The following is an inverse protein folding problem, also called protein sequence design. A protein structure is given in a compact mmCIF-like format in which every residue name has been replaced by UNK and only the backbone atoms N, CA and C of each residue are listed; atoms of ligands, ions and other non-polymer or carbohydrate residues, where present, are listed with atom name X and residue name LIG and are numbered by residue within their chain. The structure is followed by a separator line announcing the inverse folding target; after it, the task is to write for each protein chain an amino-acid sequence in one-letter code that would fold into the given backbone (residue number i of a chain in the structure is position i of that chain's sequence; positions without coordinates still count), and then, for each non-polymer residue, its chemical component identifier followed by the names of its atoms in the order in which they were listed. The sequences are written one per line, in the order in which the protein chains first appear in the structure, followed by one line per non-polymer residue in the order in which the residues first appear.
data_IF_124177321061
#
_entry.id   IF_124177321061
#
_cell.length_a   1.000
_cell.length_b   1.000
_cell.length_c   1.000
_cell.angle_alpha   90.00
_cell.angle_beta   90.00
_cell.angle_gamma   90.00
#
_symmetry.space_group_name_H-M   'P 1'
#
loop_
_entity.id
_entity.type
_entity.pdbx_description
1 polymer ?
#
# COMPACT_ATOMS: atom_id res chain seq x y z
N UNK A 1 -21.16 0.68 -28.40
CA UNK A 1 -20.09 1.26 -27.73
C UNK A 1 -19.67 0.21 -26.54
N UNK A 2 -18.67 -0.30 -26.10
CA UNK A 2 -18.82 -0.88 -24.51
C UNK A 2 -18.64 -0.12 -23.43
N UNK A 3 -19.68 0.30 -22.59
CA UNK A 3 -20.43 0.59 -21.72
C UNK A 3 -18.91 0.59 -20.39
N UNK A 4 -17.93 1.34 -20.72
CA UNK A 4 -17.04 1.24 -19.19
C UNK A 4 -17.41 1.54 -17.96
N UNK A 5 -17.73 0.82 -16.83
CA UNK A 5 -17.99 0.75 -15.48
C UNK A 5 -17.20 2.34 -15.05
N UNK A 6 -17.93 2.97 -15.30
CA UNK A 6 -17.23 4.28 -14.12
C UNK A 6 -17.97 4.31 -12.67
N UNK A 7 -17.00 4.47 -12.07
CA UNK A 7 -17.14 4.35 -10.45
C UNK A 7 -17.84 5.60 -9.69
N UNK A 8 -18.33 5.53 -8.75
CA UNK A 8 -19.10 6.76 -8.41
C UNK A 8 -17.80 7.20 -7.13
N UNK A 9 -18.11 8.73 -6.81
CA UNK A 9 -16.86 9.26 -5.83
C UNK A 9 -17.23 8.01 -4.37
N UNK A 10 -18.18 7.15 -4.13
CA UNK A 10 -18.09 7.15 -2.55
C UNK A 10 -17.52 5.70 -2.92
N UNK A 11 -17.94 5.04 -3.88
CA UNK A 11 -17.41 4.05 -4.55
C UNK A 11 -15.61 3.95 -4.38
N UNK A 12 -15.02 4.77 -4.97
CA UNK A 12 -13.50 5.07 -4.86
C UNK A 12 -13.01 5.20 -3.52
N UNK A 13 -13.68 6.18 -2.73
CA UNK A 13 -13.63 6.58 -1.60
C UNK A 13 -13.46 5.15 -0.39
N UNK A 14 -14.69 4.44 -0.93
CA UNK A 14 -14.72 3.19 -0.12
C UNK A 14 -13.73 2.03 -0.28
N UNK A 15 -13.73 1.76 -2.10
CA UNK A 15 -12.24 1.09 -1.69
C UNK A 15 -11.02 1.51 -1.56
N UNK A 16 -10.77 2.88 -1.23
CA UNK A 16 -9.14 3.08 -1.51
C UNK A 16 -9.15 2.79 0.29
N UNK A 17 -10.38 3.09 1.30
CA UNK A 17 -10.47 2.82 2.22
C UNK A 17 -10.14 1.42 3.00
N UNK A 18 -10.57 0.70 1.91
CA UNK A 18 -11.18 -0.82 2.28
C UNK A 18 -9.00 -1.43 2.10
N UNK A 19 -8.32 -0.83 0.81
CA UNK A 19 -7.20 -0.88 0.35
C UNK A 19 -6.17 -0.47 1.17
N UNK A 20 -6.56 0.62 2.12
CA UNK A 20 -5.55 1.42 2.96
C UNK A 20 -5.34 0.40 4.13
N UNK A 21 -6.12 -0.79 4.47
CA UNK A 21 -5.70 -1.91 5.80
C UNK A 21 -5.86 -1.53 6.94
N UNK A 22 -6.91 -0.59 7.48
CA UNK A 22 -6.43 0.33 8.35
C UNK A 22 -6.57 -0.30 9.99
N UNK A 23 -6.10 -1.88 9.96
CA UNK A 23 -5.95 -2.68 10.61
C UNK A 23 -4.43 -3.51 10.80
N UNK A 24 -3.79 -2.59 9.66
CA UNK A 24 -2.06 -2.91 9.50
C UNK A 24 -1.15 -2.73 10.43
N UNK A 25 -1.24 -1.15 11.28
CA UNK A 25 -0.85 -0.73 12.46
C UNK A 25 -0.50 -1.53 13.81
N UNK A 26 -2.16 -2.34 13.77
CA UNK A 26 -2.25 -2.92 15.09
C UNK A 26 -1.15 -4.08 15.00
N UNK A 27 -0.99 -4.86 14.02
CA UNK A 27 -0.41 -6.48 13.24
C UNK A 27 0.77 -5.72 13.84
N UNK A 28 1.75 -4.36 13.15
CA UNK A 28 2.69 -4.05 13.87
C UNK A 28 3.49 -3.37 14.90
N UNK A 29 2.22 -2.88 15.76
CA UNK A 29 3.09 -2.20 16.72
C UNK A 29 3.80 -2.64 17.82
N UNK A 30 3.98 -4.12 18.46
CA UNK A 30 5.05 -4.49 19.21
C UNK A 30 6.39 -4.30 18.25
N UNK A 31 6.57 -4.63 16.85
CA UNK A 31 7.71 -4.35 16.36
C UNK A 31 8.27 -3.11 16.17
N UNK A 32 7.23 -1.83 16.13
CA UNK A 32 7.59 -0.51 16.09
C UNK A 32 7.75 0.00 17.58
N UNK A 33 6.52 -0.42 18.33
CA UNK A 33 7.42 -0.53 19.96
C UNK A 33 8.83 -0.03 19.94
N UNK A 34 9.57 -1.38 19.77
CA UNK A 34 10.57 -2.13 19.88
C UNK A 34 11.71 -1.40 19.58
N UNK A 35 11.52 -1.11 17.88
CA UNK A 35 12.43 -0.22 16.96
C UNK A 35 12.25 1.52 17.13
N UNK A 36 11.31 1.57 17.69
CA UNK A 36 11.19 3.09 18.33
C UNK A 36 11.18 3.59 19.48
N UNK A 37 12.03 2.58 20.25
CA UNK A 37 11.73 2.53 21.50
C UNK A 37 10.78 3.06 22.48
N UNK A 38 9.47 2.44 22.35
CA UNK A 38 8.40 3.38 22.81
C UNK A 38 7.75 4.64 21.89
N UNK A 39 7.98 5.18 20.90
CA UNK A 39 8.22 6.47 20.41
C UNK A 39 6.95 5.90 19.19
N UNK A 40 6.56 5.16 19.53
CA UNK A 40 5.21 4.47 18.45
C UNK A 40 4.69 5.99 18.00
N UNK A 41 3.78 6.48 19.02
CA UNK A 41 3.13 7.90 18.10
C UNK A 41 3.88 8.35 17.20
N UNK A 42 5.22 8.93 17.60
CA UNK A 42 5.61 9.45 16.52
C UNK A 42 6.36 9.20 15.07
N UNK A 43 6.71 7.92 15.18
CA UNK A 43 6.21 6.87 14.26
C UNK A 43 5.50 7.11 13.32
N UNK A 44 4.21 7.40 13.47
CA UNK A 44 3.36 7.19 12.70
C UNK A 44 2.75 8.77 12.64
N UNK A 45 3.32 9.73 13.19
CA UNK A 45 2.73 11.02 12.98
C UNK A 45 3.73 11.27 11.62
N UNK A 46 5.08 10.99 11.70
CA UNK A 46 6.22 11.41 10.64
C UNK A 46 5.68 10.55 9.41
N UNK A 47 5.50 9.15 9.38
CA UNK A 47 4.71 8.50 8.49
C UNK A 47 3.50 9.60 7.67
N UNK A 48 2.37 9.73 8.75
CA UNK A 48 1.50 10.29 8.09
C UNK A 48 1.57 11.52 7.26
N UNK A 49 2.28 12.87 7.62
CA UNK A 49 3.03 13.93 7.02
C UNK A 49 3.84 13.03 5.89
N UNK A 50 4.71 12.19 5.55
CA UNK A 50 5.51 11.98 4.41
C UNK A 50 4.12 11.07 3.58
N UNK A 51 3.31 10.13 3.82
CA UNK A 51 1.76 9.86 3.06
C UNK A 51 1.44 11.01 3.11
N UNK A 52 1.17 11.95 3.51
CA UNK A 52 0.24 13.23 3.12
C UNK A 52 0.47 13.95 1.73
N UNK A 53 2.02 14.18 1.64
CA UNK A 53 2.92 14.63 0.44
C UNK A 53 3.18 13.90 -0.80
N UNK A 54 3.00 12.45 -0.30
CA UNK A 54 2.86 11.34 -1.72
C UNK A 54 1.46 11.60 -2.18
N UNK A 55 0.10 11.44 -1.32
CA UNK A 55 -0.95 11.93 -1.56
C UNK A 55 -1.31 13.04 -2.42
N UNK A 56 -0.80 13.99 -2.09
CA UNK A 56 -0.67 15.84 -2.55
C UNK A 56 -0.14 15.24 -3.81
N UNK A 57 1.02 14.91 -4.40
CA UNK A 57 1.64 14.78 -5.48
C UNK A 57 0.76 13.77 -6.67
N UNK A 58 0.46 12.48 -5.97
CA UNK A 58 -0.71 11.91 -6.69
C UNK A 58 -1.75 12.68 -6.99
N UNK A 59 -2.49 13.29 -6.59
CA UNK A 59 -4.02 14.19 -6.67
C UNK A 59 -3.81 15.03 -7.70
N UNK A 60 -2.76 16.06 -7.42
CA UNK A 60 -1.67 17.00 -8.23
C UNK A 60 -1.78 16.32 -9.60
N UNK A 61 -1.22 15.23 -10.05
CA UNK A 61 -0.42 14.66 -11.45
C UNK A 61 -1.65 14.04 -11.89
N UNK A 62 -3.01 13.52 -10.88
CA UNK A 62 -4.07 13.14 -11.55
C UNK A 62 -5.19 13.90 -12.65
N UNK A 63 -4.96 15.21 -12.17
CA UNK A 63 -5.97 16.31 -12.09
C UNK A 63 -4.90 16.81 -14.17
N UNK A 64 -3.76 16.70 -14.06
CA UNK A 64 -2.98 16.48 -15.17
C UNK A 64 -2.95 15.67 -16.55
N UNK A 65 -2.58 14.62 -15.87
CA UNK A 65 -2.21 13.26 -16.86
C UNK A 65 -3.88 12.14 -16.57
N UNK A 66 -4.21 12.63 -17.87
CA UNK A 66 -5.41 11.40 -17.88
C UNK A 66 -4.90 10.30 -18.57
N UNK A 67 -4.29 9.04 -17.77
CA UNK A 67 -3.80 7.92 -17.86
C UNK A 67 -4.07 7.14 -16.97
N UNK A 68 -4.71 5.91 -16.62
CA UNK A 68 -5.03 4.65 -15.86
C UNK A 68 -3.79 4.12 -15.04
N UNK A 69 -2.64 4.96 -15.42
CA UNK A 69 -0.92 4.12 -15.14
C UNK A 69 -0.45 4.37 -14.05
N UNK A 70 -1.06 5.12 -13.00
CA UNK A 70 -0.49 5.43 -11.76
C UNK A 70 0.85 6.15 -11.55
N UNK A 71 1.98 5.52 -10.77
CA UNK A 71 3.09 5.95 -11.01
C UNK A 71 3.88 6.10 -11.69
N UNK A 72 3.93 4.88 -12.66
CA UNK A 72 4.64 4.29 -13.98
C UNK A 72 4.09 5.94 -14.67
N UNK A 73 2.95 5.70 -14.85
CA UNK A 73 2.57 7.29 -16.33
C UNK A 73 2.78 8.23 -15.89
N UNK A 74 3.08 8.42 -14.18
CA UNK A 74 3.39 9.77 -13.66
C UNK A 74 4.92 10.27 -13.86
N UNK A 75 5.86 9.32 -13.70
CA UNK A 75 7.17 9.01 -13.47
C UNK A 75 7.61 9.04 -15.60
N UNK A 76 7.10 8.82 -16.15
CA UNK A 76 6.93 8.11 -17.51
C UNK A 76 6.91 9.83 -17.97
N UNK A 77 6.29 10.54 -17.85
CA UNK A 77 5.81 12.00 -18.44
C UNK A 77 6.39 13.00 -17.70
N UNK A 78 7.02 12.79 -16.42
CA UNK A 78 7.57 13.74 -16.05
C UNK A 78 8.89 14.12 -15.22
N UNK A 79 9.24 12.59 -15.76
CA UNK A 79 10.90 12.79 -15.71
C UNK A 79 11.38 11.85 -16.97
N UNK A 80 11.50 10.73 -17.55
CA UNK A 80 11.24 10.21 -18.82
C UNK A 80 10.75 8.83 -18.35
N UNK A 81 10.75 8.47 -20.20
CA UNK A 81 10.29 7.14 -19.94
C UNK A 81 10.54 5.59 -19.61
N UNK A 82 12.17 6.11 -19.64
CA UNK A 82 12.92 4.83 -18.57
C UNK A 82 12.69 4.92 -17.07
N UNK A 83 12.57 5.46 -16.81
CA UNK A 83 11.79 5.46 -14.93
C UNK A 83 10.69 5.44 -14.95
N UNK A 84 9.77 5.92 -16.15
CA UNK A 84 8.46 5.44 -15.99
C UNK A 84 8.85 3.64 -16.29
N UNK A 85 9.54 2.91 -17.14
CA UNK A 85 9.41 1.71 -17.30
C UNK A 85 9.62 0.82 -15.85
N UNK A 86 10.83 1.68 -15.30
CA UNK A 86 11.62 0.70 -14.23
C UNK A 86 10.23 0.87 -12.98
N UNK A 87 9.92 2.20 -12.98
CA UNK A 87 8.26 2.46 -11.92
C UNK A 87 7.93 1.22 -11.97
N UNK A 88 7.66 0.93 -13.53
CA UNK A 88 6.26 -0.11 -13.72
C UNK A 88 6.80 -1.37 -13.11
N UNK A 89 8.31 -1.81 -13.15
CA UNK A 89 8.91 -3.17 -12.78
C UNK A 89 8.87 -2.93 -11.19
N UNK A 90 9.08 -1.92 -10.35
CA UNK A 90 9.01 -1.75 -9.09
C UNK A 90 7.64 -1.96 -8.65
N UNK A 91 6.46 -1.80 -9.23
CA UNK A 91 5.40 -1.72 -8.89
C UNK A 91 4.83 -3.08 -9.15
N UNK A 92 5.20 -3.91 -10.22
CA UNK A 92 4.93 -5.14 -10.55
C UNK A 92 4.89 -6.30 -9.50
N UNK A 93 6.38 -5.94 -8.84
CA UNK A 93 7.15 -6.59 -7.96
C UNK A 93 6.57 -6.52 -6.53
N UNK A 94 5.99 -5.48 -6.50
CA UNK A 94 5.59 -4.77 -4.93
C UNK A 94 4.03 -5.69 -4.91
N UNK A 95 3.26 -5.51 -6.17
CA UNK A 95 2.19 -6.32 -6.63
C UNK A 95 2.14 -7.68 -6.01
N UNK A 96 3.53 -8.45 -6.79
CA UNK A 96 3.83 -9.67 -6.65
C UNK A 96 3.88 -10.36 -5.33
N UNK A 97 4.81 -9.59 -4.37
CA UNK A 97 5.24 -9.72 -3.11
C UNK A 97 4.36 -9.39 -2.08
N UNK A 98 3.39 -8.71 -1.72
CA UNK A 98 2.78 -8.32 -1.13
C UNK A 98 1.79 -9.04 -0.69
N UNK A 99 1.03 -9.73 -1.42
CA UNK A 99 0.41 -11.06 -1.11
C UNK A 99 1.48 -12.11 -0.13
N UNK A 100 1.99 -12.12 -0.54
CA UNK A 100 3.01 -13.29 0.33
C UNK A 100 3.33 -12.83 1.55
N UNK A 101 3.89 -10.94 1.94
CA UNK A 101 3.83 -10.52 2.72
C UNK A 101 2.91 -10.52 3.36
N UNK A 102 1.88 -10.71 3.42
CA UNK A 102 0.47 -10.62 4.36
C UNK A 102 -0.47 -11.98 4.73
N UNK A 103 0.23 -12.96 4.07
CA UNK A 103 -0.03 -14.37 4.22
C UNK A 103 0.98 -14.76 5.18
N UNK A 104 2.72 -14.57 5.29
CA UNK A 104 3.39 -14.61 6.57
C UNK A 104 2.94 -13.89 7.37
N UNK A 105 2.68 -12.63 7.65
CA UNK A 105 1.67 -11.49 8.85
C UNK A 105 0.83 -12.43 9.43
N UNK A 106 -0.12 -12.89 8.76
CA UNK A 106 -1.51 -13.15 8.87
C UNK A 106 -1.17 -15.03 9.29
N UNK A 107 -0.37 -15.77 8.83
CA UNK A 107 0.13 -17.13 9.50
C UNK A 107 0.84 -16.53 10.77
N UNK A 108 1.49 -15.98 11.38
CA UNK A 108 2.36 -15.77 12.34
C UNK A 108 1.09 -14.83 13.41
N UNK A 109 0.23 -14.46 13.10
CA UNK A 109 -0.71 -13.62 13.79
C UNK A 109 -1.77 -14.89 14.18
N UNK A 110 -2.08 -15.68 13.39
CA UNK A 110 -2.83 -17.10 13.80
C UNK A 110 -2.32 -18.02 14.35
N UNK A 111 -1.15 -18.04 14.45
CA UNK A 111 -0.34 -19.31 15.12
C UNK A 111 -0.08 -19.00 16.54
N UNK A 112 -0.22 -17.52 17.08
CA UNK A 112 -0.15 -16.63 18.43
C UNK A 112 -1.14 -17.03 18.89
N UNK A 113 -2.35 -17.30 18.14
CA UNK A 113 -3.57 -17.72 18.77
C UNK A 113 -4.35 -19.25 18.69
N UNK A 114 -3.55 -20.20 17.79
CA UNK A 114 -3.35 -21.26 17.80
C UNK A 114 -2.34 -21.97 17.61
N UNK A 115 -1.14 -22.20 18.88
CA UNK A 115 -0.18 -22.40 18.57
C UNK A 115 -0.19 -24.21 18.15
N UNK A 116 -0.92 -25.25 18.48
CA UNK A 116 -1.32 -25.99 18.26
C UNK A 116 -1.03 -26.46 16.83
N UNK A 117 -1.39 -24.99 15.92
CA UNK A 117 -1.35 -25.37 14.36
C UNK A 117 -0.39 -24.58 13.49
N UNK A 118 1.02 -25.62 12.98
CA UNK A 118 2.33 -25.05 12.90
C UNK A 118 2.26 -24.42 11.38
N UNK A 119 2.80 -23.01 11.41
CA UNK A 119 3.03 -21.78 10.32
C UNK A 119 3.15 -22.02 8.76
N UNK A 120 3.84 -23.89 8.69
CA UNK A 120 3.96 -24.03 7.48
C UNK A 120 2.22 -24.18 6.37
N UNK A 121 1.38 -24.60 7.51
CA UNK A 121 -0.60 -24.90 7.11
C UNK A 121 -0.66 -23.65 6.10
N UNK A 122 0.16 -22.41 6.48
CA UNK A 122 -0.84 -21.02 6.61
C UNK A 122 0.10 -20.40 5.29
N UNK A 123 1.58 -20.87 4.81
CA UNK A 123 1.71 -20.63 3.99
C UNK A 123 1.76 -20.78 2.40
#
# INVERSE_FOLDING_TARGET
MKKVKKLSLTDLVLYGLVFMVPIAPVSLYGVVYNLSHGMVALVYIIGAIAMFFTAYSYSTLSQHISSSGSAYAYAGVCINPAVGFLTGWILLLDYLLFPTLVAVLGGVAVHAILPQIPVWVWR
#
